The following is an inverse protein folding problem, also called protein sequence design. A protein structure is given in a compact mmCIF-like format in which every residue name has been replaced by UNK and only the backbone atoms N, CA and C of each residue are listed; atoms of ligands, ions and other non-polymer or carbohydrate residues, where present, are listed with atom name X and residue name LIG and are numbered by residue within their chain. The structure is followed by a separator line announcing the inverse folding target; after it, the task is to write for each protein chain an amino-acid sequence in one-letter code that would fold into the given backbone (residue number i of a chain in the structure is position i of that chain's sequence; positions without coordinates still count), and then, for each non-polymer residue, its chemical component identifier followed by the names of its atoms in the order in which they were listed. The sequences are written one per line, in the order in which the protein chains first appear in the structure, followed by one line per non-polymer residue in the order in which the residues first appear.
data_IF_352709812374
#
_entry.id   IF_352709812374
#
_cell.length_a   1.000
_cell.length_b   1.000
_cell.length_c   1.000
_cell.angle_alpha   90.00
_cell.angle_beta   90.00
_cell.angle_gamma   90.00
#
_symmetry.space_group_name_H-M   'P 1'
#
loop_
_entity.id
_entity.type
_entity.pdbx_description
1 polymer ?
2 polymer ?
3 non-polymer ?
4 water ?
#
# COMPACT_ATOMS: atom_id res chain seq x y z
N UNK A 4 1.72 -6.61 17.22
CA UNK A 4 1.91 -6.61 15.74
C UNK A 4 0.86 -7.50 15.10
N UNK A 5 -0.13 -6.88 14.46
CA UNK A 5 -1.21 -7.61 13.83
C UNK A 5 -0.80 -8.20 12.48
N UNK A 6 -0.80 -9.53 12.40
CA UNK A 6 -0.43 -10.27 11.20
C UNK A 6 -1.67 -10.50 10.37
N UNK A 7 -1.53 -10.38 9.06
CA UNK A 7 -2.64 -10.62 8.13
C UNK A 7 -2.26 -11.79 7.21
N UNK A 8 -2.99 -12.88 7.33
CA UNK A 8 -2.70 -14.05 6.52
C UNK A 8 -3.75 -14.28 5.44
N UNK A 9 -3.34 -14.18 4.19
CA UNK A 9 -4.28 -14.41 3.10
C UNK A 9 -4.28 -15.90 2.78
N UNK A 10 -5.47 -16.43 2.54
CA UNK A 10 -5.67 -17.84 2.25
C UNK A 10 -4.65 -18.51 1.31
N UNK A 11 -4.67 -18.14 0.03
CA UNK A 11 -3.75 -18.73 -0.94
C UNK A 11 -2.85 -17.66 -1.55
N UNK A 12 -1.78 -18.11 -2.17
CA UNK A 12 -0.86 -17.20 -2.84
C UNK A 12 -1.38 -17.05 -4.26
N UNK A 13 -1.80 -18.16 -4.85
CA UNK A 13 -2.35 -18.15 -6.21
C UNK A 13 -3.74 -18.74 -6.21
N UNK A 14 -4.55 -18.31 -7.16
CA UNK A 14 -5.92 -18.79 -7.31
C UNK A 14 -6.24 -18.78 -8.81
N UNK A 15 -6.71 -19.92 -9.31
CA UNK A 15 -7.04 -20.07 -10.71
C UNK A 15 -8.54 -19.92 -10.93
N UNK A 16 -8.91 -19.52 -12.13
CA UNK A 16 -10.31 -19.30 -12.45
C UNK A 16 -10.36 -18.73 -13.84
N UNK A 17 -11.53 -18.75 -14.43
CA UNK A 17 -11.69 -18.19 -15.72
C UNK A 17 -12.88 -17.24 -15.75
N UNK A 18 -12.88 -16.31 -16.68
CA UNK A 18 -13.94 -15.31 -16.81
C UNK A 18 -15.31 -15.93 -16.54
N UNK A 19 -16.20 -15.19 -15.86
CA UNK A 19 -17.53 -15.73 -15.59
C UNK A 19 -17.72 -16.28 -14.19
N UNK A 20 -16.66 -16.82 -13.61
CA UNK A 20 -16.76 -17.40 -12.28
C UNK A 20 -16.79 -16.40 -11.09
N UNK A 21 -16.96 -16.94 -9.89
CA UNK A 21 -17.04 -16.16 -8.65
C UNK A 21 -15.89 -16.57 -7.76
N UNK A 22 -15.13 -15.61 -7.26
CA UNK A 22 -13.98 -15.89 -6.40
C UNK A 22 -14.09 -15.16 -5.07
N UNK A 23 -13.57 -15.81 -4.03
CA UNK A 23 -13.55 -15.25 -2.69
C UNK A 23 -12.16 -15.42 -2.12
N UNK A 24 -11.57 -14.31 -1.71
CA UNK A 24 -10.24 -14.31 -1.13
C UNK A 24 -10.45 -13.97 0.34
N UNK A 25 -9.78 -14.68 1.23
CA UNK A 25 -9.95 -14.42 2.66
C UNK A 25 -8.72 -13.82 3.30
N UNK A 26 -8.96 -13.04 4.34
CA UNK A 26 -7.92 -12.36 5.09
C UNK A 26 -8.25 -12.54 6.56
N UNK A 27 -7.34 -13.16 7.30
CA UNK A 27 -7.54 -13.39 8.72
C UNK A 27 -6.51 -12.59 9.49
N UNK A 28 -6.97 -11.81 10.45
CA UNK A 28 -6.10 -10.98 11.28
C UNK A 28 -5.76 -11.75 12.56
N UNK A 29 -4.55 -11.57 13.10
CA UNK A 29 -4.16 -12.27 14.32
C UNK A 29 -4.72 -11.63 15.59
N UNK A 30 -5.46 -10.53 15.42
CA UNK A 30 -6.09 -9.81 16.53
C UNK A 30 -7.35 -9.13 16.00
N UNK A 31 -8.24 -8.74 16.90
CA UNK A 31 -9.47 -8.08 16.48
C UNK A 31 -9.14 -6.70 15.95
N UNK A 32 -9.60 -6.40 14.74
CA UNK A 32 -9.38 -5.09 14.13
C UNK A 32 -10.72 -4.45 13.77
N UNK A 33 -11.79 -4.91 14.42
CA UNK A 33 -13.10 -4.37 14.13
C UNK A 33 -13.38 -4.53 12.65
N UNK A 34 -13.58 -3.44 11.93
CA UNK A 34 -13.80 -3.54 10.52
C UNK A 34 -12.82 -2.64 9.76
N UNK A 35 -11.71 -2.32 10.42
CA UNK A 35 -10.65 -1.45 9.84
C UNK A 35 -9.75 -2.20 8.85
N UNK A 36 -10.38 -2.73 7.81
CA UNK A 36 -9.70 -3.49 6.79
C UNK A 36 -10.01 -2.95 5.40
N UNK A 37 -8.96 -2.84 4.59
CA UNK A 37 -9.06 -2.37 3.21
C UNK A 37 -8.47 -3.40 2.25
N UNK A 38 -9.01 -3.44 1.03
CA UNK A 38 -8.54 -4.35 0.00
C UNK A 38 -8.01 -3.52 -1.16
N UNK A 39 -6.89 -3.95 -1.72
CA UNK A 39 -6.30 -3.24 -2.86
C UNK A 39 -6.13 -4.20 -4.03
N UNK A 40 -6.12 -3.65 -5.23
CA UNK A 40 -5.91 -4.41 -6.45
C UNK A 40 -4.63 -3.86 -7.08
N UNK A 41 -3.72 -4.74 -7.47
CA UNK A 41 -2.48 -4.29 -8.10
C UNK A 41 -2.09 -5.10 -9.33
N UNK A 42 -1.99 -4.41 -10.46
CA UNK A 42 -1.58 -5.03 -11.72
C UNK A 42 -0.06 -4.76 -11.81
N UNK A 43 0.68 -5.59 -12.56
CA UNK A 43 2.13 -5.42 -12.72
C UNK A 43 2.59 -4.07 -13.26
N UNK A 44 3.66 -3.54 -12.66
CA UNK A 44 4.19 -2.26 -13.10
C UNK A 44 3.28 -1.07 -12.81
N UNK A 45 2.34 -1.25 -11.89
CA UNK A 45 1.39 -0.20 -11.53
C UNK A 45 1.28 -0.11 -10.02
N UNK A 46 0.66 0.94 -9.55
CA UNK A 46 0.49 1.13 -8.10
C UNK A 46 -0.84 0.54 -7.66
N UNK A 47 -0.94 0.14 -6.38
CA UNK A 47 -2.18 -0.44 -5.85
C UNK A 47 -3.35 0.55 -6.00
N UNK A 48 -4.54 -0.01 -6.20
CA UNK A 48 -5.77 0.73 -6.35
C UNK A 48 -6.72 0.25 -5.25
N UNK A 49 -7.30 1.19 -4.49
CA UNK A 49 -8.22 0.86 -3.40
C UNK A 49 -9.55 0.33 -3.94
N UNK A 50 -10.03 -0.76 -3.35
CA UNK A 50 -11.29 -1.37 -3.76
C UNK A 50 -12.37 -1.21 -2.69
N UNK A 51 -12.04 -1.69 -1.49
CA UNK A 51 -12.96 -1.69 -0.35
C UNK A 51 -12.26 -1.14 0.88
N UNK A 52 -13.01 -0.41 1.72
CA UNK A 52 -12.50 0.09 2.99
C UNK A 52 -13.60 -0.08 4.02
N UNK A 53 -13.24 -0.06 5.30
CA UNK A 53 -14.19 -0.32 6.39
C UNK A 53 -14.84 -1.68 6.15
N UNK A 54 -14.02 -2.62 5.69
CA UNK A 54 -14.44 -3.99 5.41
C UNK A 54 -15.38 -4.18 4.25
N UNK A 55 -16.44 -3.38 4.14
CA UNK A 55 -17.39 -3.57 3.04
C UNK A 55 -17.84 -2.37 2.24
N UNK A 56 -17.18 -1.23 2.40
CA UNK A 56 -17.56 -0.05 1.64
C UNK A 56 -16.79 0.00 0.32
N UNK A 57 -17.51 0.15 -0.80
CA UNK A 57 -16.86 0.23 -2.11
C UNK A 57 -16.38 1.66 -2.30
N UNK A 58 -15.17 1.81 -2.85
CA UNK A 58 -14.57 3.11 -3.09
C UNK A 58 -15.11 3.73 -4.39
N UNK A 59 -14.99 5.04 -4.50
CA UNK A 59 -15.44 5.78 -5.67
C UNK A 59 -14.80 5.21 -6.94
N UNK A 60 -15.58 4.45 -7.72
CA UNK A 60 -15.06 3.89 -8.96
C UNK A 60 -15.06 2.38 -9.12
N UNK A 61 -15.08 1.63 -8.03
CA UNK A 61 -15.07 0.18 -8.10
C UNK A 61 -16.46 -0.38 -8.46
N UNK A 62 -16.54 -1.34 -9.40
CA UNK A 62 -17.80 -1.96 -9.85
C UNK A 62 -18.48 -2.88 -8.82
N UNK A 63 -19.81 -2.91 -8.85
CA UNK A 63 -20.65 -3.72 -7.95
C UNK A 63 -20.24 -5.19 -7.90
N UNK A 64 -19.41 -5.60 -8.85
CA UNK A 64 -18.90 -6.94 -8.99
C UNK A 64 -18.06 -7.33 -7.76
N UNK A 65 -17.46 -6.33 -7.12
CA UNK A 65 -16.63 -6.53 -5.92
C UNK A 65 -17.47 -6.30 -4.67
N UNK A 66 -17.35 -7.19 -3.70
CA UNK A 66 -18.10 -7.06 -2.46
C UNK A 66 -17.24 -7.52 -1.30
N UNK A 67 -17.09 -6.66 -0.30
CA UNK A 67 -16.28 -7.05 0.84
C UNK A 67 -17.20 -7.42 1.99
N UNK A 68 -16.69 -8.18 2.96
CA UNK A 68 -17.50 -8.56 4.09
C UNK A 68 -16.63 -9.06 5.22
N UNK A 69 -17.25 -9.21 6.40
CA UNK A 69 -16.53 -9.70 7.56
C UNK A 69 -16.32 -8.66 8.62
N UNK A 70 -15.79 -9.09 9.76
CA UNK A 70 -15.51 -8.21 10.88
C UNK A 70 -14.72 -8.94 11.94
N UNK A 71 -14.00 -8.20 12.76
CA UNK A 71 -13.22 -8.79 13.81
C UNK A 71 -11.90 -9.36 13.39
N UNK A 72 -11.93 -10.58 12.88
CA UNK A 72 -10.71 -11.26 12.50
C UNK A 72 -10.80 -11.96 11.15
N UNK A 73 -12.00 -12.09 10.60
CA UNK A 73 -12.16 -12.75 9.31
C UNK A 73 -12.83 -11.84 8.30
N UNK A 74 -12.08 -11.55 7.22
CA UNK A 74 -12.54 -10.68 6.15
C UNK A 74 -12.46 -11.42 4.83
N UNK A 75 -13.33 -11.05 3.89
CA UNK A 75 -13.39 -11.71 2.60
C UNK A 75 -13.70 -10.73 1.44
N UNK A 76 -13.00 -10.93 0.33
CA UNK A 76 -13.17 -10.12 -0.85
C UNK A 76 -13.84 -11.07 -1.84
N UNK A 77 -14.95 -10.65 -2.43
CA UNK A 77 -15.68 -11.47 -3.39
C UNK A 77 -15.93 -10.80 -4.74
N UNK A 78 -15.53 -11.51 -5.80
CA UNK A 78 -15.71 -11.04 -7.18
C UNK A 78 -16.71 -12.07 -7.77
N UNK A 79 -17.96 -11.65 -7.93
CA UNK A 79 -19.03 -12.52 -8.40
C UNK A 79 -18.92 -13.02 -9.84
N UNK A 80 -18.49 -12.15 -10.73
CA UNK A 80 -18.39 -12.49 -12.13
C UNK A 80 -17.05 -11.99 -12.69
N UNK A 81 -15.98 -12.74 -12.40
CA UNK A 81 -14.62 -12.41 -12.81
C UNK A 81 -14.42 -12.09 -14.30
N UNK A 82 -14.07 -10.84 -14.59
CA UNK A 82 -13.82 -10.42 -15.97
C UNK A 82 -12.31 -10.52 -16.17
N UNK A 83 -11.85 -10.40 -17.41
CA UNK A 83 -10.41 -10.48 -17.64
C UNK A 83 -9.62 -9.39 -16.91
N UNK A 84 -10.16 -8.17 -16.87
CA UNK A 84 -9.49 -7.06 -16.22
C UNK A 84 -9.34 -7.24 -14.70
N UNK A 85 -9.86 -8.34 -14.16
CA UNK A 85 -9.77 -8.60 -12.72
C UNK A 85 -8.62 -9.50 -12.35
N UNK A 86 -7.87 -9.96 -13.35
CA UNK A 86 -6.73 -10.83 -13.11
C UNK A 86 -5.61 -9.90 -12.61
N UNK A 87 -5.28 -10.04 -11.33
CA UNK A 87 -4.29 -9.19 -10.70
C UNK A 87 -4.02 -9.67 -9.28
N UNK A 88 -3.17 -8.94 -8.58
CA UNK A 88 -2.89 -9.27 -7.19
C UNK A 88 -3.87 -8.55 -6.29
N UNK A 89 -4.19 -9.16 -5.16
CA UNK A 89 -5.13 -8.59 -4.21
C UNK A 89 -4.54 -8.66 -2.81
N UNK A 90 -4.51 -7.51 -2.13
CA UNK A 90 -3.97 -7.38 -0.78
C UNK A 90 -5.02 -6.85 0.19
N UNK A 91 -4.93 -7.29 1.44
CA UNK A 91 -5.81 -6.76 2.48
C UNK A 91 -4.85 -6.02 3.41
N UNK A 92 -5.36 -4.96 4.04
CA UNK A 92 -4.56 -4.13 4.92
C UNK A 92 -5.36 -3.77 6.16
N UNK A 93 -4.67 -3.67 7.28
CA UNK A 93 -5.29 -3.33 8.53
C UNK A 93 -4.88 -1.89 8.94
N UNK A 94 -5.83 -1.06 9.37
CA UNK A 94 -5.48 0.29 9.79
C UNK A 94 -6.04 0.68 11.15
N UNK A 95 -6.17 -0.30 12.04
CA UNK A 95 -6.68 -0.03 13.39
C UNK A 95 -5.57 0.42 14.31
N UNK A 96 -4.41 -0.19 14.16
CA UNK A 96 -3.28 0.15 14.98
C UNK A 96 -1.97 -0.04 14.26
N UNK A 97 -0.97 0.71 14.72
CA UNK A 97 0.37 0.65 14.17
C UNK A 97 1.12 -0.57 14.70
N UNK A 98 2.03 -1.13 13.89
CA UNK A 98 2.25 -0.60 12.54
C UNK A 98 1.15 -1.09 11.60
N UNK A 99 0.87 -0.32 10.56
CA UNK A 99 -0.12 -0.73 9.60
C UNK A 99 0.50 -1.95 8.91
N UNK A 100 -0.31 -2.97 8.64
CA UNK A 100 0.18 -4.18 8.02
C UNK A 100 -0.66 -4.68 6.85
N UNK A 101 -0.03 -5.42 5.97
CA UNK A 101 -0.69 -5.95 4.79
C UNK A 101 -0.63 -7.45 4.78
N UNK A 102 -1.46 -8.05 3.94
CA UNK A 102 -1.44 -9.49 3.78
C UNK A 102 -0.40 -9.76 2.69
N UNK A 103 0.04 -11.00 2.52
CA UNK A 103 1.05 -11.33 1.51
C UNK A 103 0.60 -11.21 0.06
N UNK A 104 -0.71 -11.27 -0.15
CA UNK A 104 -1.25 -11.17 -1.49
C UNK A 104 -1.75 -12.48 -2.04
N UNK A 105 -2.67 -12.36 -2.98
CA UNK A 105 -3.27 -13.50 -3.68
C UNK A 105 -3.37 -13.15 -5.18
N UNK A 106 -2.67 -13.93 -6.00
CA UNK A 106 -2.64 -13.75 -7.45
C UNK A 106 -3.75 -14.54 -8.12
N UNK A 107 -4.50 -13.89 -8.86
CA UNK A 107 -5.63 -14.36 -9.69
C UNK A 107 -5.16 -14.59 -11.13
N UNK A 108 -5.09 -15.85 -11.49
CA UNK A 108 -4.68 -16.26 -12.84
C UNK A 108 -5.82 -17.07 -13.47
N UNK A 109 -5.77 -17.20 -14.79
CA UNK A 109 -6.76 -17.97 -15.56
C UNK A 109 -6.43 -19.47 -15.38
N UNK B 1 -7.65 13.76 -10.46
CA UNK B 1 -7.78 14.93 -9.57
C UNK B 1 -6.55 15.03 -8.69
N UNK B 2 -6.50 14.21 -7.65
CA UNK B 2 -5.37 14.18 -6.72
C UNK B 2 -4.20 13.50 -7.44
N UNK B 3 -3.05 14.06 -7.04
CA UNK B 3 -1.88 13.44 -7.68
C UNK B 3 -0.68 13.49 -6.74
N UNK B 4 -0.03 12.35 -6.66
CA UNK B 4 1.18 12.15 -5.83
C UNK B 4 2.32 11.72 -6.75
N UNK B 5 2.93 12.73 -7.35
CA UNK B 5 4.05 12.54 -8.29
C UNK B 5 5.34 12.26 -7.52
N UNK B 6 5.83 11.08 -8.08
CA UNK B 6 7.11 10.55 -7.62
C UNK B 6 8.01 10.33 -8.80
N UNK B 7 9.31 10.59 -8.63
CA UNK B 7 10.27 10.39 -9.73
C UNK B 7 10.38 8.90 -10.03
N UNK B 8 10.52 8.55 -11.31
CA UNK B 8 10.60 7.17 -11.73
C UNK B 8 11.66 6.25 -11.11
N UNK B 9 12.91 6.65 -11.07
CA UNK B 9 13.96 5.80 -10.52
C UNK B 9 15.11 6.54 -9.87
N UNK B 10 15.86 5.82 -9.05
CA UNK B 10 17.02 6.35 -8.33
C UNK B 10 18.09 5.28 -8.28
N UNK B 11 19.30 5.61 -8.71
CA UNK B 11 20.42 4.66 -8.68
C UNK B 11 21.25 5.11 -7.51
N UNK B 12 21.50 4.24 -6.54
CA UNK B 12 22.30 4.63 -5.39
C UNK B 12 23.50 3.71 -5.15
N UNK B 13 24.55 4.24 -4.53
CA UNK B 13 25.77 3.49 -4.22
C UNK B 13 25.60 2.88 -2.81
N UNK B 14 26.02 1.61 -2.63
CA UNK B 14 25.90 0.91 -1.35
C UNK B 14 26.48 1.67 -0.17
N UNK B 15 25.68 1.81 0.88
CA UNK B 15 26.14 2.48 2.07
C UNK B 15 25.81 3.95 2.15
N UNK B 16 25.31 4.50 1.04
CA UNK B 16 24.96 5.90 1.00
C UNK B 16 23.49 6.14 1.38
N UNK B 17 23.03 7.37 1.17
CA UNK B 17 21.65 7.75 1.49
C UNK B 17 20.90 8.12 0.20
N UNK B 18 19.58 8.11 0.27
CA UNK B 18 18.73 8.47 -0.85
C UNK B 18 17.61 9.35 -0.32
N UNK B 19 17.26 10.38 -1.09
CA UNK B 19 16.16 11.29 -0.72
C UNK B 19 15.07 11.12 -1.79
N UNK B 20 13.91 10.63 -1.36
CA UNK B 20 12.79 10.40 -2.26
C UNK B 20 11.77 11.48 -2.07
N UNK B 21 11.26 12.02 -3.17
CA UNK B 21 10.26 13.08 -3.14
C UNK B 21 8.88 12.60 -3.54
N UNK B 22 7.87 13.33 -3.08
CA UNK B 22 6.47 12.99 -3.33
C UNK B 22 5.69 14.31 -3.40
N UNK B 23 5.49 14.85 -4.60
CA UNK B 23 4.75 16.10 -4.73
C UNK B 23 3.27 15.85 -4.84
N UNK B 24 2.51 16.40 -3.89
CA UNK B 24 1.07 16.27 -3.85
C UNK B 24 0.44 17.46 -4.56
N UNK B 25 -0.68 17.25 -5.23
CA UNK B 25 -1.37 18.35 -5.90
C UNK B 25 -2.84 17.98 -6.08
N UNK B 26 -3.73 18.98 -6.11
CA UNK B 26 -5.15 18.71 -6.28
C UNK B 26 -5.99 18.52 -5.03
N UNK B 27 -5.44 18.84 -3.86
CA UNK B 27 -6.17 18.73 -2.59
C UNK B 27 -5.38 19.49 -1.52
N UNK B 28 -5.98 19.70 -0.35
CA UNK B 28 -5.29 20.41 0.72
C UNK B 28 -4.22 19.51 1.36
N UNK B 29 -2.96 19.77 1.00
CA UNK B 29 -1.80 19.01 1.46
C UNK B 29 -1.73 18.73 2.96
N UNK B 30 -2.22 19.65 3.77
CA UNK B 30 -2.15 19.52 5.22
C UNK B 30 -3.23 18.70 5.95
N UNK B 31 -4.33 18.37 5.29
CA UNK B 31 -5.42 17.63 5.93
C UNK B 31 -5.34 16.10 5.83
N UNK B 32 -4.37 15.58 5.10
CA UNK B 32 -4.25 14.15 4.93
C UNK B 32 -2.87 13.60 5.28
N UNK B 33 -2.85 12.48 6.00
CA UNK B 33 -1.61 11.82 6.38
C UNK B 33 -0.96 11.24 5.14
N UNK B 34 0.36 11.26 5.06
CA UNK B 34 1.08 10.67 3.93
C UNK B 34 1.86 9.48 4.46
N UNK B 35 1.69 8.33 3.82
CA UNK B 35 2.33 7.09 4.21
C UNK B 35 3.36 6.71 3.20
N UNK B 36 4.39 6.00 3.65
CA UNK B 36 5.43 5.53 2.76
C UNK B 36 5.39 4.01 2.83
N UNK B 37 5.38 3.36 1.67
CA UNK B 37 5.30 1.90 1.58
C UNK B 37 6.42 1.34 0.71
N UNK B 38 6.99 0.22 1.14
CA UNK B 38 8.08 -0.44 0.43
C UNK B 38 7.62 -1.72 -0.24
N UNK B 39 8.02 -1.92 -1.48
CA UNK B 39 7.64 -3.13 -2.18
C UNK B 39 8.81 -3.75 -2.93
N UNK B 40 9.11 -5.02 -2.60
CA UNK B 40 10.16 -5.79 -3.23
C UNK B 40 9.39 -6.89 -3.92
N UNK B 41 9.74 -7.18 -5.19
CA UNK B 41 9.10 -8.21 -6.02
C UNK B 41 8.71 -9.49 -5.32
N UNK B 42 9.64 -10.05 -4.55
CA UNK B 42 9.38 -11.29 -3.84
C UNK B 42 8.32 -11.26 -2.76
N UNK B 43 8.36 -10.24 -1.92
CA UNK B 43 7.41 -10.14 -0.81
C UNK B 43 6.23 -9.19 -1.01
N UNK B 44 5.43 -9.06 0.04
CA UNK B 44 4.28 -8.18 -0.02
C UNK B 44 4.66 -6.72 0.16
N UNK B 45 3.68 -5.93 0.58
CA UNK B 45 3.88 -4.51 0.82
C UNK B 45 4.32 -4.36 2.28
N UNK B 46 5.12 -3.35 2.55
CA UNK B 46 5.60 -3.13 3.91
C UNK B 46 5.49 -1.64 4.26
N UNK B 47 4.81 -1.34 5.35
CA UNK B 47 4.64 0.04 5.77
C UNK B 47 5.88 0.56 6.50
N UNK B 48 6.41 1.67 6.03
CA UNK B 48 7.60 2.26 6.63
C UNK B 48 7.23 3.22 7.77
N UNK B 49 6.27 4.10 7.51
CA UNK B 49 5.81 5.08 8.48
C UNK B 49 4.90 6.11 7.83
N UNK B 50 4.53 7.15 8.57
CA UNK B 50 3.69 8.21 8.02
C UNK B 50 3.96 9.56 8.63
N UNK B 51 3.43 10.60 8.01
CA UNK B 51 3.63 11.95 8.49
C UNK B 51 2.39 12.80 8.22
N UNK B 52 2.06 13.66 9.19
CA UNK B 52 0.94 14.59 9.06
C UNK B 52 1.57 15.94 8.69
N UNK B 53 1.44 16.36 7.43
CA UNK B 53 2.00 17.61 6.91
C UNK B 53 1.87 18.88 7.77
N UNK B 54 0.70 19.11 8.37
CA UNK B 54 0.49 20.32 9.17
C UNK B 54 1.55 20.51 10.26
N UNK B 55 1.88 19.46 11.00
CA UNK B 55 2.86 19.60 12.08
C UNK B 55 4.03 18.63 12.02
N UNK B 56 4.14 17.90 10.92
CA UNK B 56 5.22 16.93 10.75
C UNK B 56 5.26 15.83 11.82
N UNK B 57 4.11 15.47 12.37
CA UNK B 57 4.07 14.40 13.35
C UNK B 57 4.31 13.10 12.57
N UNK B 58 5.14 12.21 13.10
CA UNK B 58 5.47 10.98 12.38
C UNK B 58 5.31 9.71 13.20
N UNK B 59 4.97 8.68 12.63
CA UNK B 59 4.93 7.29 13.13
C UNK B 59 5.78 6.41 12.24
N UNK B 60 6.64 5.67 12.86
CA UNK B 60 7.54 4.78 12.14
C UNK B 60 7.37 3.33 12.53
N UNK B 61 7.68 2.50 11.58
CA UNK B 61 7.67 1.07 11.80
C UNK B 61 8.92 0.83 12.64
N UNK B 62 8.82 -0.06 13.60
CA UNK B 62 9.95 -0.35 14.50
C UNK B 62 11.16 -0.87 13.71
N UNK B 63 10.84 -1.45 12.57
CA UNK B 63 11.84 -2.02 11.66
C UNK B 63 12.59 -0.89 10.93
N UNK B 64 12.03 0.35 10.80
CA UNK B 64 12.62 1.35 9.89
C UNK B 64 12.91 2.68 10.58
N UNK B 65 12.61 2.77 11.85
CA UNK B 65 12.75 4.04 12.58
C UNK B 65 14.11 4.78 12.41
N UNK B 66 15.24 4.18 12.69
CA UNK B 66 16.50 4.97 12.56
C UNK B 66 17.05 4.96 11.14
N UNK B 67 16.54 4.04 10.37
CA UNK B 67 16.95 3.87 8.98
C UNK B 67 16.30 4.91 8.07
N UNK B 68 15.14 5.35 8.38
CA UNK B 68 14.41 6.31 7.53
C UNK B 68 14.01 7.52 8.34
N UNK B 69 13.90 8.64 7.65
CA UNK B 69 13.48 9.87 8.29
C UNK B 69 12.41 10.46 7.39
N UNK B 70 11.32 10.94 7.98
CA UNK B 70 10.22 11.52 7.22
C UNK B 70 10.05 13.00 7.52
N UNK B 71 9.94 13.81 6.47
CA UNK B 71 9.75 15.25 6.61
C UNK B 71 8.83 15.73 5.50
N UNK B 72 8.37 16.98 5.58
CA UNK B 72 7.58 17.64 4.52
C UNK B 72 8.06 19.08 4.32
N UNK B 73 7.60 19.63 3.23
CA UNK B 73 7.90 21.00 2.79
C UNK B 73 6.57 21.66 2.39
N UNK B 74 5.83 22.05 3.42
CA UNK B 74 4.49 22.66 3.27
C UNK B 74 4.46 23.72 2.18
N UNK B 75 5.44 24.54 1.89
CA UNK B 75 5.38 25.55 0.83
C UNK B 75 5.38 24.97 -0.60
N UNK B 76 5.94 23.78 -0.77
CA UNK B 76 5.95 23.17 -2.08
C UNK B 76 5.05 21.94 -2.12
N UNK B 77 4.41 21.65 -0.99
CA UNK B 77 3.52 20.49 -0.87
C UNK B 77 4.24 19.19 -1.19
N UNK B 78 5.50 19.09 -0.81
CA UNK B 78 6.24 17.88 -1.10
C UNK B 78 6.56 17.14 0.18
N UNK B 79 6.47 15.83 0.13
CA UNK B 79 6.81 14.97 1.27
C UNK B 79 8.12 14.28 0.86
N UNK B 80 9.03 14.13 1.81
CA UNK B 80 10.31 13.49 1.54
C UNK B 80 10.56 12.34 2.51
N UNK B 81 11.39 11.41 2.08
CA UNK B 81 11.79 10.27 2.92
C UNK B 81 13.24 10.02 2.58
N UNK B 82 14.08 9.86 3.61
CA UNK B 82 15.48 9.57 3.38
C UNK B 82 15.84 8.26 4.03
N UNK B 83 16.63 7.46 3.32
CA UNK B 83 17.11 6.16 3.83
C UNK B 83 18.63 6.27 3.81
N UNK B 84 19.30 5.63 4.77
CA UNK B 84 20.76 5.69 4.79
C UNK B 84 21.35 4.29 4.91
N UNK B 85 22.67 4.17 4.78
CA UNK B 85 23.35 2.87 4.88
C UNK B 85 22.68 1.85 3.98
N UNK B 86 22.35 2.28 2.76
CA UNK B 86 21.69 1.42 1.80
C UNK B 86 22.47 0.15 1.48
N UNK B 87 21.74 -0.93 1.24
CA UNK B 87 22.34 -2.22 0.88
C UNK B 87 21.39 -2.83 -0.18
N UNK B 88 21.73 -4.00 -0.71
CA UNK B 88 20.90 -4.63 -1.71
C UNK B 88 19.45 -4.85 -1.22
N UNK B 89 19.30 -5.10 0.08
CA UNK B 89 18.00 -5.32 0.67
C UNK B 89 17.07 -4.11 0.58
N UNK B 90 17.62 -2.94 0.28
CA UNK B 90 16.79 -1.75 0.18
C UNK B 90 16.36 -1.45 -1.24
N UNK B 91 16.83 -2.24 -2.18
CA UNK B 91 16.43 -2.03 -3.56
C UNK B 91 14.98 -2.50 -3.60
N UNK B 92 14.08 -1.58 -3.99
CA UNK B 92 12.66 -1.91 -4.04
C UNK B 92 11.95 -0.72 -4.63
N UNK B 93 10.62 -0.81 -4.70
CA UNK B 93 9.81 0.29 -5.20
C UNK B 93 9.20 0.91 -3.94
N UNK B 94 9.37 2.22 -3.80
CA UNK B 94 8.83 2.96 -2.66
C UNK B 94 7.72 3.87 -3.10
N UNK B 95 6.58 3.74 -2.50
CA UNK B 95 5.36 4.50 -2.80
C UNK B 95 4.91 5.35 -1.63
N UNK B 96 4.50 6.56 -1.98
CA UNK B 96 3.95 7.51 -1.01
C UNK B 96 2.44 7.55 -1.28
N UNK B 97 1.64 7.49 -0.24
CA UNK B 97 0.20 7.42 -0.45
C UNK B 97 -0.63 8.11 0.61
N UNK B 98 -1.86 8.39 0.25
CA UNK B 98 -2.84 8.98 1.14
C UNK B 98 -4.14 8.24 0.89
N UNK B 99 -5.19 8.44 1.68
CA UNK B 99 -6.44 7.70 1.50
C UNK B 99 -6.93 7.81 0.08
N UNK B 100 -7.05 6.66 -0.56
CA UNK B 100 -7.56 6.61 -1.91
C UNK B 100 -6.61 6.95 -3.05
N UNK B 101 -5.38 7.37 -2.77
CA UNK B 101 -4.44 7.71 -3.84
C UNK B 101 -2.98 7.36 -3.54
N UNK B 102 -2.38 6.54 -4.41
CA UNK B 102 -0.99 6.13 -4.27
C UNK B 102 -0.19 6.79 -5.39
N UNK B 103 1.09 7.07 -5.13
CA UNK B 103 1.92 7.67 -6.16
C UNK B 103 2.35 6.56 -7.10
N UNK B 104 3.09 6.91 -8.15
CA UNK B 104 3.54 5.91 -9.12
C UNK B 104 4.67 5.05 -8.58
N UNK B 105 5.36 5.54 -7.55
CA UNK B 105 6.45 4.79 -6.97
C UNK B 105 7.77 5.20 -7.60
N UNK B 106 8.84 4.92 -6.90
CA UNK B 106 10.19 5.22 -7.36
C UNK B 106 10.99 3.96 -7.16
N UNK B 107 11.64 3.49 -8.23
CA UNK B 107 12.46 2.30 -8.12
C UNK B 107 13.86 2.67 -7.64
N UNK B 108 14.17 2.28 -6.41
CA UNK B 108 15.49 2.54 -5.84
C UNK B 108 16.38 1.32 -6.08
N UNK B 109 17.46 1.52 -6.82
CA UNK B 109 18.36 0.43 -7.15
C UNK B 109 19.73 0.71 -6.58
N UNK B 110 20.17 -0.13 -5.66
CA UNK B 110 21.48 0.03 -5.04
C UNK B 110 22.48 -0.80 -5.88
N UNK B 111 23.40 -0.13 -6.56
CA UNK B 111 24.41 -0.84 -7.37
C UNK B 111 25.73 -0.10 -7.51
#
# INVERSE_FOLDING_TARGET
DYKDIVLTQSHKFMSTSVGDRVSITCKASQDVGTAVAWYQQKPGQSPKLLIYWASTRHTGVPDRFTGSGSGTDFTLTISNVQSEDLADYFCQQYSSYPLTFGAGTKLELKR
QVQLQQPGAELVRPGASVKLSCKASGYTFTSYWINWVKQRPGQGLEWIGNIYPSDSYTNYNQKFKDKATLTVDKSSSTAYMQLSSLTSEDSAVYFCARWGYWGQGTLVTVSAASGAHHHHH
#
